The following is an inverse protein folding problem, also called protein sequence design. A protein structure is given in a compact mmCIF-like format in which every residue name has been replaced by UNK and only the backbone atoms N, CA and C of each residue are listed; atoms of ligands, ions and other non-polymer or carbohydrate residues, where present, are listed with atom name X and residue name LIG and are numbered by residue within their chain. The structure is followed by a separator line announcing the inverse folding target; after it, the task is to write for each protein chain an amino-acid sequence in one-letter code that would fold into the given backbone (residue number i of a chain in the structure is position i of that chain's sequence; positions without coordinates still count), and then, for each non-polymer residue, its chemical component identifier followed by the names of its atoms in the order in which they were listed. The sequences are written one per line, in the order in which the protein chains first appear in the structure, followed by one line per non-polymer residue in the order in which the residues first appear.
data_IF_038412284961
#
_entry.id   IF_038412284961
#
_cell.length_a   1.000
_cell.length_b   1.000
_cell.length_c   1.000
_cell.angle_alpha   90.00
_cell.angle_beta   90.00
_cell.angle_gamma   90.00
#
_symmetry.space_group_name_H-M   'P 1'
#
loop_
_entity.id
_entity.type
_entity.pdbx_description
1 polymer ?
#
# COMPACT_ATOMS: atom_id res chain seq x y z
N UNK A 1 2.21 -14.97 2.00
CA UNK A 1 1.43 -14.98 2.68
C UNK A 1 1.58 -13.60 2.96
N UNK A 2 0.50 -12.74 3.43
CA UNK A 2 0.53 -11.11 3.47
C UNK A 2 0.79 -10.69 4.82
N UNK A 3 1.37 -9.54 5.44
CA UNK A 3 1.60 -9.28 6.64
C UNK A 3 0.31 -8.51 7.41
N UNK A 4 -0.71 -8.17 6.81
CA UNK A 4 -1.83 -7.48 7.26
C UNK A 4 -2.83 -7.85 5.78
N UNK A 5 -4.65 -7.76 6.81
CA UNK A 5 -5.47 -7.99 6.12
C UNK A 5 -5.48 -6.81 4.97
N UNK A 6 -5.07 -5.74 5.27
CA UNK A 6 -5.27 -4.96 4.35
C UNK A 6 -4.67 -5.03 2.86
N UNK A 7 -3.44 -5.58 3.30
CA UNK A 7 -2.46 -5.88 1.73
C UNK A 7 -3.02 -7.10 0.88
N UNK A 8 -3.48 -8.11 1.15
CA UNK A 8 -4.38 -9.29 0.91
C UNK A 8 -5.69 -8.41 0.00
N UNK A 9 -6.85 -7.70 0.72
CA UNK A 9 -7.37 -6.81 0.27
C UNK A 9 -7.01 -6.16 -1.21
N UNK A 10 -5.60 -5.34 -1.07
CA UNK A 10 -5.57 -4.55 -2.06
C UNK A 10 -4.89 -5.58 -3.36
N UNK A 11 -4.24 -6.37 -2.68
CA UNK A 11 -4.06 -7.87 -4.15
C UNK A 11 -4.74 -8.28 -4.91
N UNK A 12 -5.94 -8.59 -4.00
CA UNK A 12 -7.58 -9.11 -4.42
C UNK A 12 -8.11 -8.09 -5.52
N UNK A 13 -7.59 -6.78 -4.99
CA UNK A 13 -8.36 -6.18 -5.98
C UNK A 13 -7.53 -5.38 -7.04
N UNK A 14 -6.28 -5.46 -7.09
CA UNK A 14 -5.59 -5.11 -8.39
C UNK A 14 -5.61 -6.86 -8.92
N UNK A 15 -5.52 -7.79 -8.48
CA UNK A 15 -6.22 -9.04 -9.48
C UNK A 15 -7.40 -8.89 -10.09
N UNK A 16 -8.54 -8.21 -9.15
CA UNK A 16 -9.78 -7.85 -9.92
C UNK A 16 -9.71 -7.05 -10.89
N UNK A 17 -8.86 -5.99 -11.46
CA UNK A 17 -8.64 -5.11 -12.24
C UNK A 17 -7.59 -5.50 -13.16
N UNK A 18 -7.08 -6.82 -13.38
CA UNK A 18 -6.52 -6.94 -14.03
C UNK A 18 -4.73 -6.33 -14.00
N UNK A 19 -4.41 -5.94 -13.04
CA UNK A 19 -3.10 -5.08 -13.15
C UNK A 19 -2.30 -5.83 -12.18
N UNK A 20 -1.14 -5.68 -12.76
CA UNK A 20 0.09 -6.70 -13.08
C UNK A 20 0.90 -6.11 -11.06
N UNK A 21 1.28 -6.86 -10.27
CA UNK A 21 1.64 -6.64 -8.89
C UNK A 21 2.81 -7.55 -8.60
N UNK A 22 3.48 -6.91 -7.91
CA UNK A 22 5.03 -7.63 -7.00
C UNK A 22 5.15 -7.38 -5.51
N UNK A 23 4.64 -8.22 -4.48
CA UNK A 23 4.55 -8.07 -2.61
C UNK A 23 5.97 -7.94 -2.83
N UNK A 24 5.82 -6.81 -1.99
CA UNK A 24 7.59 -6.83 -1.10
C UNK A 24 8.96 -6.99 -2.30
N UNK A 25 8.44 -6.36 -2.88
CA UNK A 25 9.43 -6.36 -4.84
C UNK A 25 11.23 -6.00 -4.44
N UNK A 26 11.50 -5.09 -3.70
CA UNK A 26 13.17 -4.97 -3.47
C UNK A 26 12.81 -3.80 -1.90
N UNK A 27 14.51 -4.39 -1.12
CA UNK A 27 14.37 -3.47 -0.22
C UNK A 27 15.66 -2.13 -0.58
N UNK A 28 14.78 -1.33 -0.18
CA UNK A 28 15.86 -0.03 -0.17
C UNK A 28 16.76 0.32 1.13
N UNK A 29 18.09 0.76 0.68
CA UNK A 29 19.04 0.51 2.09
C UNK A 29 19.24 2.17 2.26
N UNK A 30 18.45 2.88 3.14
CA UNK A 30 18.34 4.57 3.60
C UNK A 30 19.11 5.03 4.35
N UNK A 31 20.00 4.46 4.84
CA UNK A 31 21.28 4.77 6.03
C UNK A 31 22.04 3.33 6.42
N UNK A 32 23.36 3.68 6.62
CA UNK A 32 24.04 3.06 7.19
C UNK A 32 25.02 3.68 8.33
N UNK A 33 25.08 2.64 9.24
CA UNK A 33 26.12 3.10 10.43
C UNK A 33 27.57 3.38 9.92
N UNK A 34 28.33 3.67 11.38
CA UNK A 34 30.02 4.15 10.59
C UNK A 34 30.93 2.79 10.52
N UNK A 35 29.82 1.69 11.13
CA UNK A 35 30.83 0.56 10.47
C UNK A 35 29.92 0.07 9.14
N UNK A 36 29.49 0.79 8.89
CA UNK A 36 28.94 0.28 7.65
C UNK A 36 27.47 -0.79 7.35
N UNK A 37 27.08 -1.22 8.46
CA UNK A 37 25.97 -1.67 8.37
C UNK A 37 24.92 -1.04 8.52
N UNK A 38 23.65 -1.72 7.79
CA UNK A 38 22.36 -1.00 7.38
C UNK A 38 21.44 -1.11 8.79
N UNK A 39 21.85 0.67 8.52
CA UNK A 39 21.29 1.18 9.67
C UNK A 39 19.75 1.61 10.02
N UNK A 40 18.80 1.78 8.60
CA UNK A 40 17.76 2.12 8.08
C UNK A 40 17.57 1.46 6.19
N UNK A 41 16.74 0.88 6.72
CA UNK A 41 15.88 0.47 5.40
C UNK A 41 14.48 0.47 4.95
N UNK A 42 13.83 0.14 3.71
CA UNK A 42 12.33 -0.01 3.19
C UNK A 42 12.44 -0.69 2.02
N UNK A 43 11.20 -1.50 2.21
CA UNK A 43 10.80 -2.61 1.24
C UNK A 43 9.52 -1.90 1.29
N UNK A 44 9.03 -1.64 0.40
CA UNK A 44 7.61 -1.01 -0.54
C UNK A 44 7.00 -2.40 -0.04
N UNK A 45 5.14 -2.19 0.21
CA UNK A 45 4.45 -3.57 0.34
C UNK A 45 4.14 -4.13 -0.93
N UNK A 46 4.40 -3.24 -2.45
CA UNK A 46 3.63 -3.76 -3.44
C UNK A 46 4.55 -2.40 -4.58
N UNK A 47 4.78 -3.02 -5.81
CA UNK A 47 5.04 -2.84 -7.20
C UNK A 47 4.49 -3.08 -8.39
N UNK A 48 3.71 -2.35 -8.96
CA UNK A 48 2.86 -2.35 -9.67
C UNK A 48 3.90 -1.84 -11.05
N UNK A 49 4.50 -2.95 -12.32
CA UNK A 49 5.34 -2.91 -12.99
C UNK A 49 5.02 -1.93 -14.49
N UNK A 50 3.49 -1.80 -14.70
CA UNK A 50 2.82 -1.17 -15.27
C UNK A 50 2.66 0.25 -15.46
N UNK A 51 2.84 0.77 -13.61
CA UNK A 51 3.08 1.99 -13.89
C UNK A 51 4.58 2.73 -12.98
N UNK A 52 5.35 1.78 -12.84
CA UNK A 52 6.79 1.99 -12.59
C UNK A 52 6.43 2.67 -11.14
N UNK A 53 5.61 1.72 -10.08
CA UNK A 53 5.26 2.55 -8.72
C UNK A 53 5.65 1.80 -7.81
N UNK A 54 6.25 2.12 -6.91
CA UNK A 54 5.84 1.46 -5.65
C UNK A 54 5.01 2.01 -4.97
N UNK A 55 4.30 0.71 -4.31
CA UNK A 55 2.82 1.53 -3.17
C UNK A 55 3.21 1.14 -1.38
N UNK A 56 3.20 1.45 -0.41
CA UNK A 56 2.81 1.40 0.71
C UNK A 56 1.85 1.59 1.77
N UNK A 57 1.15 0.34 1.75
CA UNK A 57 -0.05 0.31 2.81
C UNK A 57 0.12 0.66 3.81
N UNK A 58 -0.85 1.40 4.33
CA UNK A 58 -1.09 2.32 5.47
C UNK A 58 -2.34 1.94 6.09
N UNK A 59 -2.58 1.09 7.60
CA UNK A 59 -3.28 1.01 7.84
C UNK A 59 -3.78 1.61 9.17
N UNK A 60 -2.27 2.13 9.99
CA UNK A 60 -1.84 2.60 10.96
C UNK A 60 -1.98 4.00 11.07
N UNK A 61 -2.27 4.42 12.81
CA UNK A 61 -3.00 5.20 13.42
C UNK A 61 -1.57 6.86 12.91
N UNK A 62 -2.41 7.49 13.14
CA UNK A 62 -1.01 9.02 12.59
C UNK A 62 0.05 8.91 13.02
N UNK A 63 0.44 8.32 14.29
CA UNK A 63 1.49 8.15 15.25
C UNK A 63 2.33 7.66 13.97
N UNK A 64 2.39 6.45 13.33
CA UNK A 64 2.88 5.31 12.60
C UNK A 64 3.09 5.97 10.74
N UNK A 65 2.20 6.63 10.68
CA UNK A 65 2.50 7.73 9.22
C UNK A 65 3.55 8.84 9.40
N UNK A 66 3.45 8.67 10.31
CA UNK A 66 4.98 9.89 10.49
C UNK A 66 6.47 9.38 10.45
N UNK A 67 6.06 8.29 10.55
CA UNK A 67 7.34 7.07 10.61
C UNK A 67 7.90 7.17 9.33
N UNK A 68 6.58 6.40 8.80
CA UNK A 68 6.60 5.78 7.39
C UNK A 68 7.44 6.97 6.43
N UNK A 69 6.62 8.34 7.07
CA UNK A 69 6.75 9.31 6.02
C UNK A 69 8.20 9.78 6.17
N UNK A 70 8.77 9.77 7.02
CA UNK A 70 10.15 10.03 7.14
C UNK A 70 11.14 8.82 6.12
N UNK A 71 10.84 7.97 6.28
CA UNK A 71 11.41 6.51 5.32
C UNK A 71 11.02 7.29 4.21
N UNK A 72 10.21 7.13 3.68
CA UNK A 72 10.10 8.08 2.00
C UNK A 72 10.57 8.95 2.02
N UNK A 73 10.23 10.00 2.82
CA UNK A 73 11.22 11.37 2.16
C UNK A 73 12.72 10.45 2.16
N UNK A 74 13.45 9.98 3.05
CA UNK A 74 14.87 9.81 3.10
C UNK A 74 14.77 8.58 1.57
N UNK A 75 13.60 7.40 1.00
CA UNK A 75 14.23 6.83 0.15
C UNK A 75 14.20 8.22 -1.06
N UNK A 76 13.28 8.83 -1.48
CA UNK A 76 13.05 9.57 -2.08
C UNK A 76 14.33 10.88 -2.71
N UNK A 77 15.07 10.53 -1.25
CA UNK A 77 16.24 11.78 -1.41
C UNK A 77 17.51 10.56 -1.82
N UNK A 78 17.17 9.58 -1.27
CA UNK A 78 18.55 8.39 -1.85
C UNK A 78 18.37 7.87 -2.83
N UNK A 79 17.41 8.04 -3.09
CA UNK A 79 16.37 7.16 -4.84
C UNK A 79 15.54 8.12 -5.59
N UNK A 80 16.44 9.44 -6.09
CA UNK A 80 15.10 10.57 -6.84
C UNK A 80 13.99 10.06 -8.05
N UNK A 81 14.66 8.97 -8.56
CA UNK A 81 13.85 8.16 -9.92
C UNK A 81 12.98 7.03 -9.26
N UNK A 82 12.58 6.72 -8.10
CA UNK A 82 11.64 5.66 -7.35
C UNK A 82 10.75 6.83 -7.14
N UNK A 83 9.59 6.12 -8.30
CA UNK A 83 8.27 6.75 -7.87
C UNK A 83 7.70 5.85 -6.33
N UNK A 84 7.41 6.46 -5.35
CA UNK A 84 6.65 5.47 -4.38
C UNK A 84 5.62 6.64 -3.53
N UNK A 85 4.36 6.27 -3.52
CA UNK A 85 3.11 6.54 -3.39
C UNK A 85 2.53 5.74 -1.84
N UNK A 86 2.13 6.28 -0.57
CA UNK A 86 1.73 6.04 0.62
C UNK A 86 0.26 6.08 -0.04
N UNK A 87 -0.54 5.23 0.21
CA UNK A 87 -1.87 4.88 0.39
C UNK A 87 -2.42 4.69 1.61
N UNK A 88 -3.40 5.62 2.14
CA UNK A 88 -4.19 4.66 3.26
C UNK A 88 -5.26 3.50 2.47
N UNK A 89 -6.18 2.89 3.48
CA UNK A 89 -7.08 2.18 3.11
C UNK A 89 -8.59 3.44 2.38
N UNK A 90 -8.01 4.21 2.92
CA UNK A 90 -9.44 5.29 2.42
C UNK A 90 -8.95 5.80 0.88
N UNK A 91 -7.52 6.15 0.99
CA UNK A 91 -7.31 6.76 -0.69
C UNK A 91 -7.39 5.50 -1.68
N UNK A 92 -7.75 4.57 -1.35
CA UNK A 92 -7.85 3.68 -2.77
C UNK A 92 -8.72 3.72 -4.03
N UNK A 93 -10.10 4.18 -4.18
CA UNK A 93 -10.79 4.63 -5.00
C UNK A 93 -10.42 5.55 -5.50
N UNK A 94 -9.59 6.60 -4.74
CA UNK A 94 -9.14 7.72 -5.97
C UNK A 94 -7.62 7.37 -6.47
N UNK A 95 -7.26 6.47 -6.39
CA UNK A 95 -5.88 5.64 -6.77
C UNK A 95 -6.27 4.85 -8.30
N UNK A 96 -7.33 4.43 -8.17
CA UNK A 96 -7.58 3.81 -9.13
C UNK A 96 -8.56 4.57 -10.15
N UNK A 97 -9.33 5.40 -9.45
CA UNK A 97 -9.93 6.28 -10.39
C UNK A 97 -8.54 7.24 -11.32
N UNK A 98 -7.79 7.17 -10.83
CA UNK A 98 -6.57 8.37 -11.05
C UNK A 98 -5.80 7.84 -12.25
N UNK A 99 -5.99 5.99 -12.34
CA UNK A 99 -5.30 5.62 -13.18
C UNK A 99 -5.85 5.07 -14.50
N UNK A 100 -7.19 5.55 -14.50
CA UNK A 100 -8.27 5.12 -15.46
C UNK A 100 -9.48 4.13 -15.40
N UNK A 101 -9.47 3.26 -13.60
CA UNK A 101 -9.78 2.75 -13.83
C UNK A 101 -11.46 3.01 -12.93
N UNK A 102 -12.14 3.99 -13.30
CA UNK A 102 -13.24 4.86 -13.39
C UNK A 102 -14.92 4.24 -13.20
N UNK A 103 -14.77 3.02 -14.00
CA UNK A 103 -16.15 2.04 -14.44
C UNK A 103 -16.66 1.18 -12.84
N UNK A 104 -16.01 1.56 -11.50
CA UNK A 104 -16.01 1.08 -10.44
C UNK A 104 -16.83 1.22 -9.02
N UNK A 105 -16.76 2.90 -9.71
CA UNK A 105 -17.30 3.59 -8.33
C UNK A 105 -19.22 3.43 -7.42
N UNK A 106 -19.66 2.23 -8.62
CA UNK A 106 -20.75 1.76 -8.38
C UNK A 106 -21.08 0.50 -7.73
N UNK A 107 -19.87 0.08 -6.87
CA UNK A 107 -19.65 -0.63 -5.94
C UNK A 107 -19.84 -0.22 -4.30
N UNK A 108 -20.78 0.51 -4.25
CA UNK A 108 -21.57 0.72 -2.35
C UNK A 108 -22.74 -0.67 -2.44
N UNK A 109 -22.06 -1.94 -2.28
CA UNK A 109 -22.58 -2.48 -2.09
C UNK A 109 -22.28 -3.95 -0.93
N UNK A 110 -22.40 -3.75 0.21
CA UNK A 110 -21.86 -4.95 1.09
C UNK A 110 -20.72 -4.98 1.21
N UNK A 111 -19.52 -4.13 2.15
CA UNK A 111 -19.12 -4.41 3.23
C UNK A 111 -19.44 -4.30 4.32
N UNK A 112 -20.21 -3.51 4.90
CA UNK A 112 -20.98 -3.56 5.89
C UNK A 112 -22.19 -4.42 6.15
N UNK A 113 -22.54 -5.41 6.20
CA UNK A 113 -23.26 -6.26 7.10
C UNK A 113 -22.91 -7.69 7.20
N UNK A 114 -21.99 -8.75 8.30
CA UNK A 114 -23.42 -9.52 8.27
C UNK A 114 -22.28 -9.80 9.82
N UNK A 115 -23.14 -9.59 10.96
CA UNK A 115 -23.18 -9.97 11.95
C UNK A 115 -23.84 -9.79 13.33
N UNK A 116 -25.82 -9.86 12.86
CA UNK A 116 -26.46 -9.46 13.96
C UNK A 116 -27.55 -10.47 13.38
N UNK A 117 -27.99 -11.59 13.98
CA UNK A 117 -28.83 -12.32 14.17
C UNK A 117 -29.55 -12.54 15.53
N UNK A 118 -30.45 -11.36 15.56
CA UNK A 118 -31.54 -11.58 16.64
C UNK A 118 -32.50 -12.72 16.23
N UNK A 119 -32.95 -13.63 16.72
CA UNK A 119 -34.10 -14.86 16.45
C UNK A 119 -34.79 -14.12 17.75
N UNK A 120 -36.22 -13.63 17.58
CA UNK A 120 -37.28 -13.63 18.30
C UNK A 120 -38.18 -14.98 17.88
N UNK A 121 -38.55 -15.71 18.81
CA UNK A 121 -39.39 -16.91 18.27
C UNK A 121 -39.62 -17.29 19.83
#
# INVERSE_FOLDING_TARGET
MFAHDSERQFAELLDFYGVEWRYEPETFVLSRNESGEVAEAFTPDFYLPQFDRYVEITTARQKYITRKNGKVRRLRECYPDIDVVVLCQRDYHSLLSKYGFDDVAGMDGDLTHTGAGAGTG
#
